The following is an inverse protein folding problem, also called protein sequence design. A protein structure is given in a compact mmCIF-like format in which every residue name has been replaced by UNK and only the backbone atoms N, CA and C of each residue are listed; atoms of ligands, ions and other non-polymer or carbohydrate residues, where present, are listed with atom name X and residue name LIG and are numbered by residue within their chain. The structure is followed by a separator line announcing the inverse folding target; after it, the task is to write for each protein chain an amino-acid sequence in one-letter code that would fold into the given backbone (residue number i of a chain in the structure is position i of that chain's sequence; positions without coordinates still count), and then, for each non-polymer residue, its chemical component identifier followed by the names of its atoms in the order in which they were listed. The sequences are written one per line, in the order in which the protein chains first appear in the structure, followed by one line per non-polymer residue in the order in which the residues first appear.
data_IF_991271765667
#
_entry.id   IF_991271765667
#
_cell.length_a   1.000
_cell.length_b   1.000
_cell.length_c   1.000
_cell.angle_alpha   90.00
_cell.angle_beta   90.00
_cell.angle_gamma   90.00
#
_symmetry.space_group_name_H-M   'P 1'
#
loop_
_entity.id
_entity.type
_entity.pdbx_description
1 polymer ?
#
# COMPACT_ATOMS: atom_id res chain seq x y z
N UNK A 1 -27.95 -38.03 4.20
CA UNK A 1 -28.69 -36.34 3.66
C UNK A 1 -27.85 -36.14 3.23
N UNK A 2 -28.37 -35.18 2.04
CA UNK A 2 -27.46 -34.62 1.15
C UNK A 2 -27.24 -32.72 1.83
N UNK A 3 -26.33 -32.74 2.55
CA UNK A 3 -25.98 -31.11 2.98
C UNK A 3 -26.15 -30.43 1.89
N UNK A 4 -26.37 -28.94 1.91
CA UNK A 4 -26.59 -27.87 0.84
C UNK A 4 -24.84 -27.46 0.01
N UNK A 5 -25.29 -26.99 -0.38
CA UNK A 5 -23.97 -26.19 -1.47
C UNK A 5 -23.67 -24.99 -1.15
N UNK A 6 -22.97 -24.34 -0.90
CA UNK A 6 -22.89 -22.58 -0.58
C UNK A 6 -21.47 -22.28 -1.51
N UNK A 7 -22.05 -22.30 -2.58
CA UNK A 7 -21.47 -21.22 -3.75
C UNK A 7 -21.58 -19.64 -3.14
N UNK A 8 -20.85 -19.01 -3.26
CA UNK A 8 -20.76 -17.95 -3.18
C UNK A 8 -19.46 -17.06 -4.57
N UNK A 9 -20.01 -16.87 -5.42
CA UNK A 9 -19.18 -16.44 -6.67
C UNK A 9 -19.50 -15.05 -6.55
N UNK A 10 -18.66 -14.48 -5.98
CA UNK A 10 -18.13 -12.36 -5.65
C UNK A 10 -17.76 -11.96 -6.81
N UNK A 11 -18.64 -11.73 -7.84
CA UNK A 11 -17.71 -10.48 -9.29
C UNK A 11 -18.36 -9.38 -8.88
N UNK A 12 -17.41 -8.11 -8.07
CA UNK A 12 -17.51 -7.02 -7.81
C UNK A 12 -17.61 -6.36 -9.45
N UNK A 13 -18.95 -5.98 -9.22
CA UNK A 13 -19.58 -4.57 -10.39
C UNK A 13 -18.34 -3.44 -9.96
N UNK A 14 -18.14 -2.52 -10.91
CA UNK A 14 -17.42 -1.42 -10.75
C UNK A 14 -18.14 -0.47 -10.64
N UNK A 15 -18.42 0.30 -9.08
CA UNK A 15 -19.31 1.36 -8.81
C UNK A 15 -17.73 2.53 -8.28
N UNK A 16 -18.51 4.01 -8.86
CA UNK A 16 -17.20 5.01 -8.58
C UNK A 16 -17.70 5.55 -7.50
N UNK A 17 -16.79 4.81 -6.45
CA UNK A 17 -16.99 5.08 -4.73
C UNK A 17 -16.24 5.56 -3.85
N UNK A 18 -17.06 6.33 -3.19
CA UNK A 18 -16.07 7.28 -2.21
C UNK A 18 -15.58 6.52 -1.02
N UNK A 19 -13.97 7.05 -1.41
CA UNK A 19 -13.04 6.71 -0.43
C UNK A 19 -13.38 6.19 0.72
N UNK A 20 -14.07 5.06 1.14
CA UNK A 20 -14.72 5.25 2.25
C UNK A 20 -13.88 3.50 2.62
N UNK A 21 -13.11 3.51 3.23
CA UNK A 21 -12.06 2.64 3.74
C UNK A 21 -13.42 1.66 5.19
N UNK A 22 -13.67 0.48 4.34
CA UNK A 22 -14.15 -0.65 4.86
C UNK A 22 -13.80 -0.43 6.37
N UNK A 23 -14.47 -0.86 7.72
CA UNK A 23 -13.77 -1.13 8.91
C UNK A 23 -13.43 -2.63 9.03
N UNK A 24 -14.66 -3.28 8.04
CA UNK A 24 -13.89 -4.97 7.96
C UNK A 24 -12.84 -5.21 7.19
N UNK A 25 -12.42 -4.31 6.40
CA UNK A 25 -10.97 -4.31 5.45
C UNK A 25 -9.84 -3.75 6.49
N UNK A 26 -9.83 -2.90 7.83
CA UNK A 26 -8.99 -2.63 8.73
C UNK A 26 -9.18 -3.96 9.78
N UNK A 27 -9.73 -4.67 10.04
CA UNK A 27 -10.08 -5.57 10.93
C UNK A 27 -9.47 -6.82 10.78
N UNK A 28 -9.69 -7.18 8.97
CA UNK A 28 -9.04 -8.50 8.20
C UNK A 28 -6.85 -7.84 8.30
N UNK A 29 -6.89 -7.07 8.18
CA UNK A 29 -5.66 -6.66 7.88
C UNK A 29 -4.88 -6.29 9.47
N UNK A 30 -5.82 -6.06 10.26
CA UNK A 30 -5.51 -6.91 11.90
C UNK A 30 -4.86 -8.66 11.95
N UNK A 31 -6.34 -8.86 11.74
CA UNK A 31 -5.99 -10.19 12.02
C UNK A 31 -5.34 -11.33 11.20
N UNK A 32 -4.68 -10.68 9.95
CA UNK A 32 -3.47 -11.62 9.11
C UNK A 32 -2.68 -10.75 9.63
N UNK A 33 -1.95 -9.92 10.79
CA UNK A 33 -0.74 -9.40 11.17
C UNK A 33 -0.23 -8.26 10.59
N UNK A 34 -1.03 -7.90 9.40
CA UNK A 34 -0.08 -7.06 8.16
C UNK A 34 0.03 -5.59 9.06
N UNK A 35 0.76 -5.51 8.18
CA UNK A 35 1.68 -3.79 9.13
C UNK A 35 0.39 -2.55 8.90
N UNK A 36 -0.04 -2.98 7.04
CA UNK A 36 -0.63 -1.57 6.59
C UNK A 36 -1.95 -2.23 5.91
N UNK A 37 -2.62 -1.58 5.54
CA UNK A 37 -3.85 -2.20 4.43
C UNK A 37 -2.47 -2.30 3.01
N UNK A 38 -1.67 -1.64 2.36
CA UNK A 38 -0.86 -1.53 1.26
C UNK A 38 0.10 -3.13 1.59
N UNK A 39 -0.08 -3.39 2.65
CA UNK A 39 1.06 -4.81 2.59
C UNK A 39 -0.27 -6.15 2.10
N UNK A 40 -1.56 -5.71 2.01
CA UNK A 40 -2.15 -7.13 1.61
C UNK A 40 -2.15 -7.42 0.15
N UNK A 41 -1.47 -6.50 -0.59
CA UNK A 41 -0.50 -7.26 -2.26
C UNK A 41 1.02 -7.57 -1.93
N UNK A 42 1.37 -7.66 -0.77
CA UNK A 42 2.42 -8.18 -0.48
C UNK A 42 2.85 -9.61 -0.85
N UNK A 43 2.25 -10.12 -0.32
CA UNK A 43 2.45 -11.98 -1.21
C UNK A 43 2.06 -12.33 -2.42
N UNK A 44 1.32 -11.29 -3.49
CA UNK A 44 1.70 -12.06 -4.79
C UNK A 44 2.45 -10.65 -5.14
N UNK A 45 3.60 -10.22 -4.79
CA UNK A 45 4.44 -8.87 -5.37
C UNK A 45 4.12 -7.65 -6.02
N UNK A 46 3.01 -7.74 -6.04
CA UNK A 46 1.87 -6.34 -6.26
C UNK A 46 1.59 -5.16 -5.57
N UNK A 47 2.80 -5.33 -4.55
CA UNK A 47 2.61 -3.87 -3.28
C UNK A 47 3.41 -3.02 -3.50
N UNK A 48 3.32 -1.79 -3.16
CA UNK A 48 3.90 -0.81 -3.39
C UNK A 48 4.63 -0.24 -1.85
N UNK A 49 6.14 -0.37 -1.71
CA UNK A 49 6.57 -0.36 -0.69
C UNK A 49 6.31 1.13 -0.37
N UNK A 50 6.31 1.31 1.44
CA UNK A 50 6.41 2.76 1.97
C UNK A 50 7.89 2.86 2.22
N UNK A 51 8.15 4.18 1.74
CA UNK A 51 9.20 5.08 1.49
C UNK A 51 9.24 5.24 3.03
N UNK A 52 8.05 5.70 3.47
CA UNK A 52 8.57 6.74 5.42
C UNK A 52 8.76 5.52 6.16
N UNK A 53 8.29 4.39 5.83
CA UNK A 53 8.43 3.17 6.93
C UNK A 53 9.94 2.52 6.47
N UNK A 54 9.93 2.29 5.47
CA UNK A 54 11.62 1.71 4.95
C UNK A 54 12.42 2.80 5.41
N UNK A 55 12.47 3.95 5.18
CA UNK A 55 13.49 5.13 6.39
C UNK A 55 13.20 4.22 7.73
N UNK A 56 12.30 4.81 8.57
CA UNK A 56 11.84 4.57 9.60
C UNK A 56 12.89 2.94 10.53
N UNK A 57 12.61 1.86 9.68
CA UNK A 57 12.96 0.64 9.76
C UNK A 57 14.36 0.48 9.92
N UNK A 58 15.54 1.81 8.83
CA UNK A 58 16.43 1.89 8.81
C UNK A 58 17.20 2.90 9.59
N UNK A 59 17.16 3.27 10.71
CA UNK A 59 16.75 4.29 11.45
C UNK A 59 17.24 5.61 10.82
N UNK A 60 16.43 6.10 10.10
CA UNK A 60 16.18 7.21 9.50
C UNK A 60 14.72 7.65 9.44
N UNK A 61 14.52 9.31 9.86
CA UNK A 61 13.28 9.82 9.60
C UNK A 61 12.41 9.08 10.62
N UNK A 62 10.62 9.27 10.34
CA UNK A 62 9.82 9.06 11.23
C UNK A 62 9.25 7.88 11.22
N UNK A 63 8.71 7.48 11.72
CA UNK A 63 7.68 6.49 11.44
C UNK A 63 6.35 6.72 10.13
N UNK A 64 5.62 5.49 9.62
CA UNK A 64 4.60 6.10 8.98
C UNK A 64 3.55 6.71 9.13
N UNK A 65 3.24 7.83 9.03
CA UNK A 65 2.30 9.16 10.08
C UNK A 65 0.53 7.97 9.83
N UNK A 66 0.35 7.54 9.15
CA UNK A 66 -0.56 6.58 7.85
C UNK A 66 -0.95 5.15 8.87
N UNK A 67 0.26 4.68 9.61
CA UNK A 67 0.22 3.80 10.41
C UNK A 67 -0.09 2.52 9.38
N UNK A 68 -1.37 1.73 9.87
CA UNK A 68 -2.50 0.51 9.24
C UNK A 68 -3.11 1.19 7.89
N UNK A 69 -3.40 2.30 8.39
CA UNK A 69 -3.98 2.90 7.21
C UNK A 69 -3.50 3.08 6.21
N UNK A 70 -1.88 3.07 5.78
CA UNK A 70 -1.16 3.58 4.66
C UNK A 70 -1.38 2.23 3.55
N UNK A 71 -2.02 3.20 2.43
CA UNK A 71 -2.22 2.16 1.09
C UNK A 71 -0.56 1.71 0.85
N UNK A 72 0.53 1.84 1.46
CA UNK A 72 1.31 1.44 0.87
C UNK A 72 2.25 0.01 2.21
N UNK A 73 2.60 -0.72 1.28
CA UNK A 73 3.63 -1.88 2.23
C UNK A 73 4.53 -1.23 3.78
N UNK A 74 4.15 -1.81 4.40
CA UNK A 74 4.65 -1.57 5.42
C UNK A 74 6.16 -2.99 5.72
N UNK A 75 5.44 -3.97 4.92
CA UNK A 75 6.55 -5.13 5.24
C UNK A 75 8.00 -5.00 4.60
N UNK A 76 9.38 -6.02 5.06
CA UNK A 76 10.46 -5.56 4.88
C UNK A 76 10.41 -6.09 3.59
N UNK A 77 10.83 -5.11 2.16
CA UNK A 77 11.21 -5.10 0.86
C UNK A 77 13.03 -5.71 0.43
N UNK A 78 12.80 -6.22 -0.03
CA UNK A 78 14.80 -6.23 -0.63
C UNK A 78 14.99 -4.56 -1.17
N UNK A 79 16.00 -3.98 -0.83
CA UNK A 79 16.24 -2.80 -1.29
C UNK A 79 16.30 -2.10 -2.65
N UNK A 80 16.64 -3.18 -3.53
CA UNK A 80 16.18 -3.12 -5.28
C UNK A 80 14.62 -1.76 -5.37
N UNK A 81 13.52 -2.80 -4.84
CA UNK A 81 12.59 -1.91 -4.85
C UNK A 81 12.58 -0.89 -3.79
N UNK A 82 13.02 -0.24 -3.45
CA UNK A 82 13.12 0.75 -2.86
C UNK A 82 14.05 1.72 -3.75
N UNK A 83 15.33 1.04 -4.20
CA UNK A 83 16.17 2.08 -4.91
C UNK A 83 15.04 2.82 -6.50
N UNK A 84 14.39 1.87 -7.31
CA UNK A 84 13.65 2.08 -8.23
C UNK A 84 12.53 3.30 -7.85
N UNK A 85 11.27 3.14 -7.06
CA UNK A 85 10.77 3.94 -5.81
C UNK A 85 11.54 5.29 -5.78
N UNK A 86 12.25 5.23 -5.00
CA UNK A 86 13.73 6.75 -5.14
C UNK A 86 14.36 7.28 -6.22
N UNK A 87 14.09 6.58 -6.92
CA UNK A 87 14.68 7.19 -8.64
C UNK A 87 13.60 7.40 -9.49
N UNK A 88 12.31 6.86 -9.07
CA UNK A 88 10.87 6.99 -9.73
C UNK A 88 10.52 9.06 -9.03
N UNK A 89 10.68 8.87 -7.93
CA UNK A 89 10.42 10.29 -7.05
C UNK A 89 11.31 10.98 -7.58
N UNK A 90 12.71 11.13 -7.59
CA UNK A 90 13.89 11.94 -7.60
C UNK A 90 13.43 12.60 -9.00
N UNK A 91 13.14 11.54 -10.18
CA UNK A 91 12.49 12.34 -11.47
C UNK A 91 11.47 12.83 -11.43
N UNK A 92 10.38 12.44 -10.43
CA UNK A 92 9.07 12.88 -10.98
C UNK A 92 9.16 14.78 -10.27
N UNK A 93 9.97 14.37 -9.31
CA UNK A 93 10.24 15.74 -8.13
C UNK A 93 11.15 17.18 -9.13
N UNK A 94 12.50 16.29 -10.13
CA UNK A 94 12.60 17.28 -10.72
C UNK A 94 11.89 17.67 -12.58
N UNK A 95 11.08 17.10 -12.86
CA UNK A 95 10.33 16.94 -13.56
C UNK A 95 9.45 18.26 -13.03
N UNK A 96 8.98 18.52 -11.70
CA UNK A 96 7.77 19.55 -11.29
C UNK A 96 8.25 20.34 -10.67
N UNK A 97 10.21 20.44 -10.38
CA UNK A 97 10.56 22.13 -10.55
C UNK A 97 10.66 22.81 -11.86
N UNK A 98 11.19 21.63 -12.70
CA UNK A 98 11.40 22.53 -13.65
C UNK A 98 9.80 23.09 -14.65
N UNK A 99 8.49 22.41 -14.25
CA UNK A 99 7.59 23.36 -14.61
C UNK A 99 7.00 24.23 -13.56
N UNK A 100 7.44 24.29 -12.26
CA UNK A 100 7.47 25.31 -11.63
C UNK A 100 7.95 26.81 -12.04
N UNK A 101 9.19 26.74 -12.41
CA UNK A 101 10.34 27.48 -12.73
C UNK A 101 9.83 28.37 -14.02
N UNK A 102 9.30 28.01 -15.02
CA UNK A 102 8.75 28.47 -16.63
C UNK A 102 7.48 29.30 -16.28
N UNK A 103 7.20 30.02 -15.14
CA UNK A 103 6.10 30.79 -15.32
C UNK A 103 6.60 32.12 -14.63
#
# INVERSE_FOLDING_TARGET
APGPALGGAQSPAKECSEDKVDLSSMLQTKSKGLSSLGSLLHEPGQCYPCLIESWHQRGAGHPCKFGILCGRCHECHDGKEHAILRSVRRRNHRVMKKTTTAA
#
